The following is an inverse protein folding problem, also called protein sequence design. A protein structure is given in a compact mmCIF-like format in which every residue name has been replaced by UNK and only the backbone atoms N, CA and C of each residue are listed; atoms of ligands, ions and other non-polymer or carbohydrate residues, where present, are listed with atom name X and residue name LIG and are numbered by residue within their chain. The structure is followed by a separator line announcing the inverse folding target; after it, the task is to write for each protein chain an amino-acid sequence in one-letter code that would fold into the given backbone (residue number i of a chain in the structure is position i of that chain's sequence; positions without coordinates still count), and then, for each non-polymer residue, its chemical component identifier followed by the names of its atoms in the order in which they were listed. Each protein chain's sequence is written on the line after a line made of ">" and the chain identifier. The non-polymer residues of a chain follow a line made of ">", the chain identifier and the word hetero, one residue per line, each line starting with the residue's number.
data_IF_475784478977
#
_entry.id   IF_475784478977
#
_cell.length_a   1.000
_cell.length_b   1.000
_cell.length_c   1.000
_cell.angle_alpha   90.00
_cell.angle_beta   90.00
_cell.angle_gamma   90.00
#
_symmetry.space_group_name_H-M   'P 1'
#
loop_
_entity.id
_entity.type
_entity.pdbx_description
1 polymer ?
#
# COMPACT_ATOMS: atom_id res chain seq x y z
N UNK A 1 13.17 -4.84 2.82
CA UNK A 1 13.61 -3.48 2.67
C UNK A 1 12.73 -2.19 3.39
N UNK A 2 11.14 -3.22 3.94
CA UNK A 2 9.93 -2.20 4.80
C UNK A 2 10.86 -1.56 5.46
N UNK A 3 11.24 -2.32 6.25
CA UNK A 3 12.01 -1.82 7.97
C UNK A 3 13.04 -0.65 7.45
N UNK A 4 13.73 -0.68 6.74
CA UNK A 4 14.92 0.36 6.08
C UNK A 4 14.28 1.86 6.08
N UNK A 5 12.71 1.34 5.75
CA UNK A 5 12.68 3.43 5.23
C UNK A 5 12.78 4.11 4.01
N UNK A 6 13.46 3.34 3.21
CA UNK A 6 14.09 3.76 1.74
C UNK A 6 12.89 3.59 0.67
N UNK A 7 12.89 5.09 0.25
CA UNK A 7 12.06 5.24 -1.26
C UNK A 7 12.99 5.58 -1.83
N UNK A 8 12.59 5.73 -3.61
CA UNK A 8 12.79 6.44 -4.89
C UNK A 8 12.00 7.38 -5.17
N UNK A 9 12.52 8.55 -5.24
CA UNK A 9 11.98 9.98 -5.75
C UNK A 9 12.91 10.31 -7.55
N UNK A 10 11.52 10.35 -8.11
CA UNK A 10 12.41 10.80 -9.56
C UNK A 10 10.74 12.06 -9.92
N UNK A 11 11.94 13.32 -10.37
CA UNK A 11 11.12 14.18 -11.26
C UNK A 11 11.55 14.51 -12.56
N UNK A 12 10.40 14.94 -13.11
CA UNK A 12 10.55 14.71 -14.62
C UNK A 12 10.29 16.50 -14.81
N UNK A 13 11.13 16.87 -15.55
CA UNK A 13 11.43 18.32 -15.56
C UNK A 13 11.14 18.68 -17.02
N UNK A 14 10.50 19.37 -17.47
CA UNK A 14 10.71 19.64 -18.91
C UNK A 14 11.46 20.64 -19.76
N UNK A 15 11.89 21.76 -18.42
CA UNK A 15 12.83 22.91 -18.71
C UNK A 15 14.16 22.51 -18.44
N UNK A 16 15.11 22.80 -18.98
CA UNK A 16 16.25 22.38 -18.43
C UNK A 16 16.86 23.61 -17.33
N UNK A 17 16.45 24.22 -17.45
CA UNK A 17 16.51 25.85 -17.02
C UNK A 17 16.09 25.41 -15.17
N UNK A 18 14.74 24.72 -15.35
CA UNK A 18 13.98 24.56 -14.21
C UNK A 18 14.65 23.60 -13.43
N UNK A 19 15.58 22.54 -13.88
CA UNK A 19 16.09 21.14 -13.05
C UNK A 19 17.34 22.06 -11.70
N UNK A 20 17.88 22.67 -12.44
CA UNK A 20 18.96 22.82 -11.40
C UNK A 20 18.14 23.72 -10.10
N UNK A 21 17.02 24.41 -10.47
CA UNK A 21 16.32 25.19 -9.23
C UNK A 21 15.42 24.11 -8.42
N UNK A 22 15.01 23.33 -9.10
CA UNK A 22 14.46 22.13 -8.47
C UNK A 22 15.26 21.25 -7.35
N UNK A 23 16.98 20.94 -8.03
CA UNK A 23 18.08 20.13 -7.15
C UNK A 23 18.16 20.91 -6.10
N UNK A 24 18.30 22.31 -6.12
CA UNK A 24 18.39 23.21 -5.29
C UNK A 24 17.84 22.98 -3.94
N UNK A 25 16.37 23.38 -4.05
CA UNK A 25 15.12 23.10 -3.33
C UNK A 25 15.14 21.34 -2.90
N UNK A 26 15.41 20.94 -3.61
CA UNK A 26 15.35 19.68 -3.14
C UNK A 26 16.81 19.16 -1.84
N UNK A 27 17.68 19.57 -2.46
CA UNK A 27 18.81 19.49 -1.46
C UNK A 27 18.88 20.71 -0.11
N UNK A 28 18.57 21.35 -0.06
CA UNK A 28 18.00 22.20 0.77
C UNK A 28 17.07 21.91 1.82
N UNK A 29 15.69 21.10 1.28
CA UNK A 29 15.14 20.35 2.39
C UNK A 29 15.91 18.95 2.41
N UNK A 30 16.38 18.26 2.19
CA UNK A 30 17.01 16.69 2.93
C UNK A 30 18.33 17.52 3.61
N UNK A 31 18.81 18.83 3.25
CA UNK A 31 19.89 19.42 4.14
C UNK A 31 18.97 19.58 5.78
N UNK A 32 17.86 20.46 6.05
CA UNK A 32 17.37 20.36 6.70
C UNK A 32 16.47 19.61 7.51
N UNK A 33 16.00 18.38 6.92
CA UNK A 33 14.88 17.05 7.74
C UNK A 33 16.06 16.26 8.39
N UNK A 34 17.07 15.73 7.29
CA UNK A 34 17.83 14.62 8.27
C UNK A 34 19.09 14.37 7.82
N UNK A 35 19.60 15.76 6.79
CA UNK A 35 21.12 16.14 6.34
C UNK A 35 21.41 14.71 5.32
N UNK A 36 21.81 13.78 5.60
CA UNK A 36 22.16 12.60 5.07
C UNK A 36 21.42 11.39 5.59
N UNK A 37 20.59 10.67 4.42
CA UNK A 37 19.91 9.52 4.21
C UNK A 37 21.22 8.44 4.51
N UNK A 38 20.35 7.35 5.50
CA UNK A 38 21.09 6.46 5.81
C UNK A 38 22.04 5.01 3.95
N UNK A 39 22.92 5.14 4.03
CA UNK A 39 23.46 4.47 2.93
C UNK A 39 22.98 3.01 2.42
N UNK A 40 22.68 2.07 3.89
CA UNK A 40 22.68 1.01 3.73
C UNK A 40 21.51 0.19 2.92
N UNK A 41 19.78 0.65 2.67
CA UNK A 41 19.12 0.10 2.13
C UNK A 41 19.28 1.07 0.54
N UNK A 42 20.61 1.94 0.16
CA UNK A 42 20.97 1.52 -1.31
C UNK A 42 21.71 0.79 -1.47
N UNK A 43 22.48 0.16 -0.75
CA UNK A 43 23.56 -0.66 -1.01
C UNK A 43 22.87 -1.92 -1.07
N UNK A 44 21.86 -2.21 -0.08
CA UNK A 44 21.11 -3.58 -0.67
C UNK A 44 20.63 -3.18 -1.98
N UNK A 45 20.05 -2.26 -2.72
CA UNK A 45 18.92 -2.41 -3.86
C UNK A 45 20.35 -2.07 -4.79
N UNK A 46 21.76 -1.62 -5.02
CA UNK A 46 22.42 -1.70 -5.43
C UNK A 46 23.38 -2.77 -5.67
N UNK A 47 23.54 -3.64 -4.30
CA UNK A 47 23.68 -5.30 -4.95
C UNK A 47 22.96 -5.84 -5.46
N UNK A 48 21.59 -6.08 -5.41
CA UNK A 48 20.63 -6.63 -5.79
C UNK A 48 20.56 -6.42 -7.95
N UNK A 49 20.83 -5.20 -7.83
CA UNK A 49 20.50 -4.59 -9.17
C UNK A 49 21.96 -4.84 -10.09
N UNK A 50 22.76 -5.14 -9.51
CA UNK A 50 24.24 -5.25 -10.19
C UNK A 50 24.35 -6.71 -10.27
N UNK A 51 23.73 -7.91 -9.61
CA UNK A 51 24.19 -9.19 -9.54
C UNK A 51 22.71 -9.57 -10.39
N UNK A 52 22.68 -10.06 -11.97
CA UNK A 52 21.75 -10.52 -12.05
C UNK A 52 21.11 -11.89 -12.03
N UNK A 53 21.27 -12.71 -11.13
CA UNK A 53 21.06 -13.31 -10.22
C UNK A 53 20.20 -13.44 -8.99
N UNK A 54 21.04 -12.31 -8.41
CA UNK A 54 20.21 -11.63 -7.34
C UNK A 54 18.88 -10.79 -7.97
N UNK A 55 18.64 -10.23 -9.03
CA UNK A 55 17.63 -9.34 -9.56
C UNK A 55 16.62 -10.64 -9.70
N UNK A 56 17.32 -11.86 -10.78
CA UNK A 56 15.99 -12.76 -11.13
C UNK A 56 15.56 -12.78 -9.80
N UNK A 57 16.13 -13.24 -8.66
CA UNK A 57 15.35 -14.32 -7.48
C UNK A 57 14.68 -12.93 -7.06
N UNK A 58 15.37 -12.20 -6.58
CA UNK A 58 13.92 -10.42 -6.18
C UNK A 58 12.93 -10.52 -6.89
N UNK A 59 13.15 -10.41 -7.95
CA UNK A 59 12.27 -10.03 -9.25
C UNK A 59 10.85 -11.22 -9.37
N UNK A 60 11.33 -12.24 -9.06
CA UNK A 60 10.33 -13.49 -8.85
C UNK A 60 9.15 -13.80 -7.59
N UNK A 61 10.12 -13.26 -6.61
CA UNK A 61 9.60 -13.18 -5.19
C UNK A 61 9.07 -12.16 -5.29
N UNK A 62 8.95 -10.87 -5.61
CA UNK A 62 7.89 -9.50 -6.17
C UNK A 62 7.37 -9.79 -6.89
N UNK A 63 7.52 -10.61 -7.83
CA UNK A 63 5.98 -11.27 -8.54
C UNK A 63 5.06 -12.33 -8.10
N UNK A 64 5.25 -12.81 -6.90
CA UNK A 64 5.21 -13.62 -6.26
C UNK A 64 3.92 -13.14 -5.18
N UNK A 65 4.72 -12.26 -4.86
CA UNK A 65 3.79 -11.07 -3.32
C UNK A 65 3.08 -10.56 -4.25
N UNK A 66 2.99 -10.01 -5.37
CA UNK A 66 2.11 -8.97 -6.29
C UNK A 66 0.98 -10.04 -6.53
N UNK A 67 1.43 -10.77 -6.95
CA UNK A 67 0.14 -12.18 -7.42
C UNK A 67 -0.99 -12.23 -6.30
N UNK A 68 -0.02 -12.74 -5.14
CA UNK A 68 -0.88 -12.97 -3.63
C UNK A 68 -1.36 -11.16 -3.22
N UNK A 69 -1.70 -10.07 -3.16
CA UNK A 69 -2.05 -9.02 -3.08
C UNK A 69 -2.99 -8.60 -3.97
N UNK A 70 -3.11 -9.19 -4.91
CA UNK A 70 -4.08 -8.79 -6.14
C UNK A 70 -5.06 -10.18 -6.06
N UNK A 71 -4.92 -11.29 -5.60
CA UNK A 71 -5.83 -12.44 -5.63
C UNK A 71 -6.72 -11.80 -3.87
N UNK A 72 -6.09 -11.66 -2.78
CA UNK A 72 -6.46 -11.13 -1.55
C UNK A 72 -7.32 -9.39 -2.14
N UNK A 73 -7.27 -9.02 -2.27
CA UNK A 73 -7.82 -7.63 -3.03
C UNK A 73 -9.14 -7.99 -4.04
N UNK A 74 -9.09 -9.18 -5.07
CA UNK A 74 -9.95 -9.51 -5.55
C UNK A 74 -11.12 -10.00 -4.65
N UNK A 75 -10.64 -10.92 -3.80
CA UNK A 75 -11.51 -11.96 -3.05
C UNK A 75 -12.17 -10.84 -2.00
N UNK A 76 -11.20 -9.51 -1.71
CA UNK A 76 -12.29 -8.35 -0.71
C UNK A 76 -12.95 -8.43 -1.17
N UNK A 77 -13.20 -8.00 -2.52
CA UNK A 77 -13.88 -6.90 -3.89
C UNK A 77 -15.25 -8.10 -4.20
N UNK A 78 -14.84 -9.76 -4.15
CA UNK A 78 -16.05 -10.63 -4.45
C UNK A 78 -16.64 -10.23 -3.03
N UNK A 79 -16.43 -10.62 -1.79
CA UNK A 79 -17.42 -10.92 -0.56
C UNK A 79 -17.97 -9.45 -0.45
N UNK A 80 -17.32 -8.35 -1.07
CA UNK A 80 -17.63 -6.88 -0.38
C UNK A 80 -19.21 -6.51 -1.49
N UNK A 81 -18.83 -6.94 -2.76
CA UNK A 81 -19.94 -7.00 -3.72
C UNK A 81 -21.27 -7.79 -3.87
N UNK A 82 -21.58 -8.98 -2.89
CA UNK A 82 -22.25 -9.50 -2.68
C UNK A 82 -23.40 -8.95 -2.37
N UNK A 83 -24.76 -9.08 -2.62
CA UNK A 83 -26.26 -8.51 -2.47
C UNK A 83 -26.40 -7.04 -2.97
N UNK A 84 -25.89 -7.18 -4.29
CA UNK A 84 -25.77 -5.65 -5.17
C UNK A 84 -24.88 -4.85 -5.09
N UNK A 85 -23.75 -4.43 -4.20
CA UNK A 85 -22.73 -3.92 -4.36
C UNK A 85 -21.63 -3.46 -5.14
N UNK A 86 -21.85 -3.94 -6.02
CA UNK A 86 -20.36 -4.34 -6.88
C UNK A 86 -20.41 -3.19 -7.26
N UNK A 87 -20.84 -2.42 -7.91
CA UNK A 87 -20.58 -0.70 -8.25
C UNK A 87 -19.84 0.23 -7.05
N UNK A 88 -20.49 0.33 -5.97
CA UNK A 88 -19.75 0.57 -4.87
C UNK A 88 -18.21 0.21 -4.38
N UNK A 89 -18.14 -1.24 -4.85
CA UNK A 89 -16.43 -1.54 -3.99
C UNK A 89 -15.77 -1.86 -5.95
N UNK A 90 -16.45 -1.62 -6.92
CA UNK A 90 -15.48 -1.85 -8.32
C UNK A 90 -14.14 -1.04 -8.04
N UNK A 91 -14.05 0.14 -7.60
CA UNK A 91 -12.80 0.57 -7.47
C UNK A 91 -11.29 -0.31 -6.62
N UNK A 92 -12.13 -1.12 -5.79
CA UNK A 92 -11.10 -2.02 -5.92
C UNK A 92 -10.41 -2.65 -6.62
N UNK A 93 -10.82 -3.00 -7.51
CA UNK A 93 -10.24 -3.86 -8.71
C UNK A 93 -8.99 -2.64 -9.48
N UNK A 94 -9.24 -1.66 -9.57
CA UNK A 94 -9.02 -0.94 -10.10
C UNK A 94 -7.06 -0.70 -9.61
N UNK A 95 -7.06 -0.62 -8.27
CA UNK A 95 -6.29 -0.57 -7.21
C UNK A 95 -5.05 -1.27 -7.76
N UNK A 96 -3.67 -1.29 -7.23
CA UNK A 96 -2.44 -1.53 -7.36
C UNK A 96 -1.55 -1.60 -6.34
N UNK A 97 -1.63 -0.70 -5.39
CA UNK A 97 -1.11 -0.59 -4.09
C UNK A 97 -1.27 -1.97 -3.02
N UNK A 98 -0.42 -1.90 -2.22
CA UNK A 98 -0.71 -2.38 -0.61
C UNK A 98 -1.99 -1.82 -0.06
N UNK A 99 -2.00 -0.47 0.33
CA UNK A 99 -3.03 -0.13 0.77
C UNK A 99 -4.31 0.17 -0.05
N UNK A 100 -5.21 0.06 0.54
CA UNK A 100 -7.03 0.29 0.26
C UNK A 100 -7.83 1.34 1.15
N UNK A 101 -8.41 2.58 0.69
CA UNK A 101 -9.05 3.52 1.58
C UNK A 101 -10.72 2.33 0.95
N UNK A 102 -11.60 1.87 1.80
CA UNK A 102 -13.03 1.66 1.53
C UNK A 102 -13.93 2.16 2.06
N UNK A 103 -13.69 3.80 2.43
CA UNK A 103 -14.89 4.56 2.41
C UNK A 103 -15.48 4.22 4.21
N UNK A 104 -14.83 3.58 4.66
CA UNK A 104 -15.46 4.01 6.38
C UNK A 104 -15.21 4.76 7.09
N UNK A 105 -15.96 5.99 8.07
CA UNK A 105 -15.74 6.53 8.69
C UNK A 105 -15.30 6.11 10.07
N UNK A 106 -14.47 6.98 11.28
CA UNK A 106 -13.93 6.88 12.24
C UNK A 106 -14.98 5.80 13.04
N UNK A 107 -16.52 6.22 12.88
CA UNK A 107 -17.01 5.47 14.05
C UNK A 107 -17.48 4.35 13.63
N UNK A 108 -17.45 3.96 12.11
CA UNK A 108 -17.32 2.73 11.67
C UNK A 108 -15.86 1.67 12.06
N UNK A 109 -14.79 2.64 11.62
CA UNK A 109 -13.62 2.22 12.03
C UNK A 109 -13.59 1.53 13.62
N UNK A 110 -13.96 2.03 14.57
CA UNK A 110 -14.48 2.22 16.03
C UNK A 110 -15.26 1.04 16.23
N UNK A 111 -16.25 0.86 15.75
CA UNK A 111 -17.27 -0.41 15.77
C UNK A 111 -16.78 -2.00 15.22
N UNK A 112 -15.29 -1.55 14.50
CA UNK A 112 -14.78 -2.85 13.52
C UNK A 112 -13.70 -3.19 15.19
N UNK A 113 -13.21 -2.31 15.78
CA UNK A 113 -12.24 -2.20 16.75
C UNK A 113 -12.74 -3.39 17.68
N UNK A 114 -14.28 -2.42 18.00
CA UNK A 114 -14.31 -3.44 19.67
C UNK A 114 -15.38 -3.88 19.43
N UNK A 115 -15.87 -4.34 18.21
CA UNK A 115 -16.78 -6.02 18.35
C UNK A 115 -16.45 -7.00 17.41
N UNK A 116 -15.30 -6.45 16.55
CA UNK A 116 -14.57 -7.73 15.59
C UNK A 116 -13.15 -7.68 16.32
N UNK A 117 -12.69 -7.24 16.94
CA UNK A 117 -10.85 -7.04 17.01
C UNK A 117 -10.44 -6.63 15.00
N UNK A 118 -10.78 -5.77 14.62
CA UNK A 118 -10.35 -5.50 13.20
C UNK A 118 -9.77 -3.86 13.17
N UNK A 119 -8.62 -3.82 13.50
CA UNK A 119 -7.72 -2.75 13.77
C UNK A 119 -7.30 -2.22 12.46
N UNK A 120 -7.63 -0.69 12.00
CA UNK A 120 -7.05 -0.24 11.24
C UNK A 120 -7.27 1.26 11.50
N UNK A 121 -6.24 2.37 10.78
CA UNK A 121 -6.40 3.80 11.19
C UNK A 121 -7.91 4.49 10.87
N UNK A 122 -8.60 5.56 11.32
CA UNK A 122 -9.24 5.88 11.46
C UNK A 122 -10.00 6.47 10.11
N UNK A 123 -9.02 6.90 9.34
CA UNK A 123 -9.53 7.36 7.83
C UNK A 123 -10.21 5.90 7.43
N UNK A 124 -9.95 4.48 7.64
CA UNK A 124 -10.76 3.39 6.63
C UNK A 124 -9.86 2.99 6.20
N UNK A 125 -8.70 3.19 5.89
CA UNK A 125 -7.29 2.51 4.99
C UNK A 125 -6.85 1.18 5.98
N UNK A 126 -6.90 0.22 4.86
CA UNK A 126 -6.66 -0.98 5.45
C UNK A 126 -5.46 -1.27 4.21
N UNK A 127 -4.65 -2.16 4.91
CA UNK A 127 -3.56 -2.73 4.77
C UNK A 127 -4.26 -4.59 3.98
N UNK A 128 -4.30 -4.84 2.46
CA UNK A 128 -4.79 -5.96 1.73
C UNK A 128 -3.65 -7.17 1.85
N UNK A 129 -2.51 -6.68 2.15
CA UNK A 129 -1.32 -7.60 2.52
C UNK A 129 -1.61 -8.24 4.35
N UNK A 130 -1.99 -7.28 4.62
CA UNK A 130 -2.67 -8.45 6.13
C UNK A 130 -4.19 -9.28 5.78
N UNK A 131 -4.43 -9.40 4.61
CA UNK A 131 -5.49 -10.37 4.17
C UNK A 131 -5.06 -12.13 4.11
N UNK A 132 -5.89 -13.05 4.44
CA UNK A 132 -4.94 -14.31 3.88
C UNK A 132 -6.42 -15.20 3.98
N UNK A 133 -6.39 -16.76 3.51
CA UNK A 133 -7.38 -17.73 2.97
C UNK A 133 -8.20 -18.02 4.49
N UNK A 134 -7.46 -17.29 5.45
CA UNK A 134 -8.44 -17.50 6.71
C UNK A 134 -9.18 -16.66 7.50
N UNK A 135 -8.56 -15.35 7.16
CA UNK A 135 -9.24 -14.42 7.87
C UNK A 135 -9.99 -13.32 6.76
N UNK A 136 -9.73 -13.46 4.99
CA UNK A 136 -10.82 -12.99 4.50
C UNK A 136 -12.44 -12.78 5.01
N UNK A 137 -12.91 -13.74 4.93
CA UNK A 137 -14.55 -14.36 5.14
C UNK A 137 -14.81 -13.51 5.88
N UNK A 138 -13.81 -13.46 7.07
CA UNK A 138 -14.74 -12.77 8.50
C UNK A 138 -14.33 -11.57 8.49
N UNK A 139 -12.90 -11.08 7.49
CA UNK A 139 -13.13 -9.31 7.69
C UNK A 139 -14.59 -9.19 6.93
N UNK A 140 -14.53 -9.24 5.31
CA UNK A 140 -15.79 -9.14 4.61
C UNK A 140 -16.93 -9.20 5.22
N UNK A 141 -17.66 -10.30 6.32
CA UNK A 141 -18.90 -10.00 7.13
C UNK A 141 -18.90 -9.06 8.17
N UNK A 142 -17.78 -8.52 8.94
CA UNK A 142 -17.58 -7.57 9.38
C UNK A 142 -17.87 -6.40 8.88
N UNK A 143 -16.93 -5.97 7.95
CA UNK A 143 -17.67 -5.47 7.22
C UNK A 143 -18.61 -4.78 6.70
N UNK A 144 -19.45 -5.50 5.88
CA UNK A 144 -20.54 -5.49 5.84
C UNK A 144 -21.72 -5.16 6.50
N UNK A 145 -21.70 -5.96 7.73
CA UNK A 145 -22.31 -5.93 9.17
C UNK A 145 -22.10 -4.34 9.63
N UNK A 146 -20.74 -3.41 9.50
CA UNK A 146 -20.68 -2.43 9.61
C UNK A 146 -21.27 -1.41 8.77
N UNK A 147 -21.18 -1.33 7.61
CA UNK A 147 -21.70 -1.06 6.48
C UNK A 147 -23.31 -0.66 6.28
N UNK A 148 -24.30 -1.45 6.98
CA UNK A 148 -25.43 -1.92 6.85
C UNK A 148 -25.85 -0.95 7.89
N UNK A 149 -25.19 -0.76 8.99
CA UNK A 149 -25.68 0.01 10.75
C UNK A 149 -25.52 1.59 9.70
N UNK A 150 -26.22 2.01 9.32
CA UNK A 150 -26.13 3.21 8.49
C UNK A 150 -27.34 3.98 9.61
#
# INVERSE_FOLDING_TARGET
>A
LYGERAGFLAIVIHEKESMQKVISQVRSLIRTTYSNPPIHPARIVKTLLKSPSLKQEWLEELAIIRARIKEMRHALFVGLSANGNERRFAFLNEQSAIFSFIGLDARQVEILRQENGIYMPANGRINVAGLNTHNINYVVEALLACNIRK
#
